data_IF_597147616289
#
_entry.id   IF_597147616289
#
_cell.length_a   1.000
_cell.length_b   1.000
_cell.length_c   1.000
_cell.angle_alpha   90.00
_cell.angle_beta   90.00
_cell.angle_gamma   90.00
#
_symmetry.space_group_name_H-M   'P 1'
#
loop_
_entity.id
_entity.type
_entity.pdbx_description
1 polymer ?
#
# COMPACT_ATOMS: atom_id res chain seq x y z
N UNK A 1 2.93 50.55 -66.96
CA UNK A 1 3.19 49.12 -66.51
C UNK A 1 4.16 49.23 -65.34
N UNK A 2 2.56 49.23 -64.31
CA UNK A 2 3.08 48.37 -62.72
C UNK A 2 1.68 47.80 -62.33
N UNK A 3 1.14 46.66 -63.43
CA UNK A 3 0.45 45.30 -62.77
C UNK A 3 1.01 44.02 -62.55
N UNK A 4 2.48 43.88 -63.03
CA UNK A 4 2.70 42.77 -63.30
C UNK A 4 3.58 41.93 -61.66
N UNK A 5 4.09 42.92 -61.29
CA UNK A 5 4.53 43.28 -59.84
C UNK A 5 3.72 42.28 -58.83
N UNK A 6 2.49 42.65 -58.98
CA UNK A 6 1.77 42.16 -57.62
C UNK A 6 1.21 40.71 -57.72
N UNK A 7 0.94 40.49 -58.93
CA UNK A 7 0.89 38.87 -59.06
C UNK A 7 2.04 37.81 -58.72
N UNK A 8 2.86 38.87 -59.01
CA UNK A 8 4.35 37.62 -58.62
C UNK A 8 4.46 37.79 -57.06
N UNK A 9 4.78 38.53 -56.39
CA UNK A 9 4.61 38.59 -55.43
C UNK A 9 3.10 38.11 -54.44
N UNK A 10 2.04 38.20 -54.97
CA UNK A 10 1.13 36.67 -54.31
C UNK A 10 1.21 35.35 -54.72
N UNK A 11 1.87 35.37 -55.89
CA UNK A 11 2.02 33.63 -56.65
C UNK A 11 3.10 33.78 -55.30
N UNK A 12 4.18 34.37 -55.12
CA UNK A 12 5.76 34.10 -53.67
C UNK A 12 4.98 34.01 -52.87
N UNK A 13 3.97 34.39 -52.19
CA UNK A 13 3.37 34.34 -50.96
C UNK A 13 2.61 33.26 -50.77
N UNK A 14 1.58 32.64 -51.84
CA UNK A 14 0.84 31.38 -51.81
C UNK A 14 1.80 30.06 -52.05
N UNK A 15 3.02 30.03 -52.62
CA UNK A 15 3.81 29.47 -52.69
C UNK A 15 4.52 28.88 -51.36
N UNK A 16 5.09 29.68 -50.02
CA UNK A 16 5.28 29.95 -49.41
C UNK A 16 4.51 29.21 -47.94
N UNK A 17 3.24 28.92 -48.27
CA UNK A 17 2.34 28.67 -47.42
C UNK A 17 1.96 27.42 -47.51
N UNK A 18 2.20 26.60 -48.88
CA UNK A 18 2.28 25.14 -48.93
C UNK A 18 3.25 24.34 -49.33
N UNK A 19 3.52 24.13 -47.84
CA UNK A 19 4.64 23.07 -47.82
C UNK A 19 4.12 21.87 -46.92
N UNK A 20 3.93 20.99 -47.77
CA UNK A 20 2.69 19.48 -47.17
C UNK A 20 3.07 19.53 -46.11
N UNK A 21 4.62 18.82 -45.97
CA UNK A 21 5.18 17.93 -45.33
C UNK A 21 5.44 17.80 -43.99
N UNK A 22 5.17 19.15 -43.33
CA UNK A 22 5.46 19.23 -41.80
C UNK A 22 4.06 19.69 -40.47
N UNK A 23 2.72 19.37 -41.00
CA UNK A 23 1.78 19.53 -40.15
C UNK A 23 1.70 18.21 -39.57
N UNK A 24 1.92 17.19 -40.38
CA UNK A 24 1.51 15.46 -39.97
C UNK A 24 1.92 15.09 -38.87
N UNK A 25 3.63 15.58 -38.55
CA UNK A 25 4.48 14.96 -37.22
C UNK A 25 4.22 15.67 -36.09
N UNK A 26 3.87 16.98 -36.27
CA UNK A 26 3.02 17.68 -34.98
C UNK A 26 1.78 17.82 -34.47
N UNK A 27 1.01 17.11 -35.22
CA UNK A 27 -0.28 16.50 -34.83
C UNK A 27 -0.06 15.12 -34.07
N UNK A 28 0.67 14.29 -34.99
CA UNK A 28 0.94 12.73 -34.37
C UNK A 28 1.05 12.84 -33.17
N UNK A 29 2.32 13.70 -32.22
CA UNK A 29 2.68 13.46 -30.93
C UNK A 29 2.28 14.22 -29.85
N UNK A 30 1.46 15.61 -30.45
CA UNK A 30 0.57 16.07 -29.16
C UNK A 30 -0.46 15.36 -29.58
N UNK A 31 -0.96 14.15 -29.59
CA UNK A 31 -2.15 13.62 -29.87
C UNK A 31 -1.82 12.37 -28.58
N UNK A 32 -0.83 11.63 -29.04
CA UNK A 32 0.17 10.90 -28.21
C UNK A 32 0.29 11.04 -26.42
N UNK A 33 0.71 12.49 -26.05
CA UNK A 33 0.66 13.07 -24.68
C UNK A 33 -0.42 13.26 -24.34
N UNK A 34 -1.75 14.08 -24.65
CA UNK A 34 -2.87 13.53 -24.60
C UNK A 34 -3.10 12.71 -24.17
N UNK A 35 -3.05 11.30 -24.85
CA UNK A 35 -3.94 10.10 -24.61
C UNK A 35 -3.10 9.79 -23.80
N UNK A 36 -1.89 9.53 -23.43
CA UNK A 36 -1.31 9.00 -22.45
C UNK A 36 -1.23 9.76 -21.05
N UNK A 37 -1.55 11.14 -21.44
CA UNK A 37 -1.86 11.74 -19.74
C UNK A 37 -3.04 11.46 -19.22
N UNK A 38 -3.86 11.24 -20.41
CA UNK A 38 -5.70 10.65 -19.87
C UNK A 38 -5.71 8.97 -19.39
N UNK A 39 -4.90 8.26 -20.21
CA UNK A 39 -4.58 6.82 -19.22
C UNK A 39 -4.05 7.00 -17.52
N UNK A 40 -2.56 7.83 -17.76
CA UNK A 40 -1.98 7.54 -16.74
C UNK A 40 -2.56 8.54 -15.29
N UNK A 41 -3.87 9.63 -15.37
CA UNK A 41 -4.33 10.58 -14.48
C UNK A 41 -6.30 9.73 -14.65
N UNK A 42 -6.39 9.50 -16.21
CA UNK A 42 -8.09 8.68 -16.04
C UNK A 42 -7.65 7.12 -15.26
N UNK A 43 -7.12 6.40 -15.34
CA UNK A 43 -7.05 5.18 -14.52
C UNK A 43 -7.25 5.18 -13.27
N UNK A 44 -6.11 5.92 -12.50
CA UNK A 44 -6.34 6.51 -11.16
C UNK A 44 -7.74 7.23 -10.61
N UNK A 45 -7.63 7.95 -11.32
CA UNK A 45 -9.37 8.88 -10.97
C UNK A 45 -10.28 8.15 -11.08
N UNK A 46 -10.45 7.35 -12.17
CA UNK A 46 -11.52 6.18 -12.63
C UNK A 46 -12.01 5.02 -11.01
N UNK A 47 -10.64 4.76 -10.63
CA UNK A 47 -10.36 3.98 -9.25
C UNK A 47 -10.77 4.76 -8.28
N UNK A 48 -10.37 5.77 -7.78
CA UNK A 48 -10.97 6.92 -7.11
C UNK A 48 -12.81 7.21 -6.49
N UNK A 49 -12.97 6.96 -8.46
CA UNK A 49 -14.76 7.23 -8.57
C UNK A 49 -15.57 6.03 -8.47
N UNK A 50 -14.79 4.96 -8.74
CA UNK A 50 -16.01 3.45 -8.61
C UNK A 50 -15.69 3.08 -7.02
N UNK A 51 -14.46 3.48 -6.57
CA UNK A 51 -14.49 2.73 -5.61
C UNK A 51 -15.11 2.99 -4.06
N UNK A 52 -16.10 2.85 -3.58
CA UNK A 52 -16.44 3.39 -2.31
C UNK A 52 -16.03 3.85 -0.91
N UNK A 53 -16.17 4.54 -0.57
CA UNK A 53 -15.15 4.98 0.78
C UNK A 53 -15.94 4.32 2.18
N UNK A 54 -14.64 4.46 2.89
CA UNK A 54 -14.43 3.35 3.71
C UNK A 54 -15.68 3.98 4.61
N UNK A 55 -16.64 5.06 4.45
CA UNK A 55 -17.87 5.37 5.59
C UNK A 55 -18.92 4.84 4.69
N UNK A 56 -19.24 4.75 3.73
CA UNK A 56 -19.97 4.29 2.36
C UNK A 56 -20.25 2.91 2.69
N UNK A 57 -19.16 2.43 2.66
CA UNK A 57 -18.69 0.59 3.00
C UNK A 57 -19.18 0.35 4.33
N UNK A 58 -18.63 1.23 5.15
CA UNK A 58 -19.10 1.15 6.59
C UNK A 58 -20.88 0.62 6.45
N UNK A 59 -21.24 2.06 6.46
CA UNK A 59 -22.82 2.16 6.39
C UNK A 59 -23.70 0.09 5.62
N UNK A 60 -23.05 0.24 4.57
CA UNK A 60 -23.13 -1.03 4.33
C UNK A 60 -23.46 -2.52 4.89
N UNK A 61 -22.39 -2.22 6.10
CA UNK A 61 -22.41 -3.83 7.07
C UNK A 61 -22.86 -4.00 7.85
N UNK A 62 -23.53 -4.89 8.13
CA UNK A 62 -24.21 -5.92 9.05
C UNK A 62 -24.27 -5.14 10.42
N UNK A 63 -24.56 -4.77 11.30
CA UNK A 63 -25.00 -3.83 12.96
C UNK A 63 -23.98 -3.87 13.69
N UNK A 64 -23.50 -5.35 13.64
CA UNK A 64 -22.52 -6.40 14.76
C UNK A 64 -21.37 -6.12 13.95
N UNK A 65 -21.21 -5.79 12.46
CA UNK A 65 -19.60 -5.98 12.17
C UNK A 65 -19.08 -4.53 12.14
N UNK A 66 -20.37 -3.94 12.15
CA UNK A 66 -20.24 -2.03 12.63
C UNK A 66 -19.30 -1.88 13.52
N UNK A 67 -20.13 -2.17 14.78
CA UNK A 67 -19.67 -2.33 16.49
C UNK A 67 -18.68 -3.03 16.36
N UNK A 68 -17.78 -3.89 15.73
CA UNK A 68 -16.97 -5.09 16.04
C UNK A 68 -15.72 -3.69 15.15
N UNK A 69 -15.61 -3.44 13.92
CA UNK A 69 -15.07 -2.66 13.66
C UNK A 69 -14.52 -1.48 14.68
N UNK A 70 -15.49 -0.60 14.80
CA UNK A 70 -15.34 0.45 16.41
C UNK A 70 -14.26 -0.27 16.89
N UNK A 71 -14.86 -1.13 17.54
CA UNK A 71 -14.28 -1.77 19.01
C UNK A 71 -12.42 -2.16 18.29
N UNK A 72 -12.25 -2.91 17.28
CA UNK A 72 -11.11 -2.97 17.04
C UNK A 72 -10.38 -1.76 16.41
N UNK A 73 -10.76 -0.68 16.21
CA UNK A 73 -10.09 0.47 14.89
C UNK A 73 -8.58 0.31 15.72
N UNK A 74 -8.55 0.51 16.97
CA UNK A 74 -7.32 1.32 17.74
C UNK A 74 -6.39 -0.29 17.78
N UNK A 75 -7.18 -0.98 17.85
CA UNK A 75 -6.18 -2.42 18.00
C UNK A 75 -5.59 -2.31 16.54
N UNK A 76 -6.24 -2.60 15.38
CA UNK A 76 -6.36 -2.73 14.16
C UNK A 76 -4.81 -1.20 13.84
N UNK A 77 -4.89 -0.14 14.12
CA UNK A 77 -4.05 0.62 13.84
C UNK A 77 -2.90 0.42 14.88
N UNK A 78 -2.92 -0.29 16.06
CA UNK A 78 -1.19 -0.71 16.42
C UNK A 78 -0.50 -1.79 15.75
N UNK A 79 -1.42 -2.49 15.32
CA UNK A 79 -1.10 -3.57 14.71
C UNK A 79 -0.60 -3.53 13.22
N UNK A 80 -1.06 -2.56 12.75
CA UNK A 80 -1.01 -1.67 11.31
C UNK A 80 0.45 -1.10 11.66
N UNK A 81 0.54 -0.36 12.29
CA UNK A 81 2.05 0.25 12.94
C UNK A 81 3.24 -0.67 13.56
N UNK A 82 2.83 -1.94 14.09
CA UNK A 82 3.50 -2.80 14.52
C UNK A 82 4.29 -3.52 13.35
N UNK A 83 2.86 -3.75 12.51
CA UNK A 83 3.81 -4.10 11.06
C UNK A 83 4.47 -3.66 9.98
N UNK A 84 3.86 -2.08 9.84
CA UNK A 84 5.34 -1.35 8.96
C UNK A 84 6.42 -1.36 10.11
N UNK A 85 6.55 -1.31 11.52
CA UNK A 85 7.32 -1.63 12.09
C UNK A 85 9.04 -2.53 11.57
N UNK A 86 7.71 -3.89 11.77
CA UNK A 86 8.61 -4.95 11.29
C UNK A 86 9.26 -4.88 9.83
N UNK A 87 8.20 -4.60 8.96
CA UNK A 87 8.79 -4.38 7.27
C UNK A 87 9.84 -3.65 7.66
N UNK A 88 9.76 -2.40 8.12
CA UNK A 88 10.94 -1.52 8.25
C UNK A 88 12.22 -2.46 8.63
N UNK A 89 12.11 -3.17 10.00
CA UNK A 89 13.33 -3.90 10.49
C UNK A 89 14.17 -4.85 9.30
N UNK A 90 12.90 -6.10 8.73
CA UNK A 90 13.17 -6.49 7.75
C UNK A 90 13.79 -6.29 6.60
N UNK A 91 13.56 -5.04 5.95
CA UNK A 91 14.20 -4.58 4.57
C UNK A 91 15.82 -3.92 5.40
N UNK A 92 16.01 -3.79 6.60
CA UNK A 92 17.80 -3.50 6.72
C UNK A 92 18.51 -4.31 6.36
N UNK A 93 17.98 -5.54 6.41
CA UNK A 93 18.67 -7.09 5.90
C UNK A 93 18.98 -7.13 4.57
N UNK A 94 20.16 -7.65 4.35
CA UNK A 94 20.50 -8.35 3.08
C UNK A 94 19.53 -9.11 2.97
N UNK A 95 18.35 -10.07 3.26
CA UNK A 95 18.31 -11.32 3.28
C UNK A 95 16.64 -10.60 2.88
N UNK A 96 16.05 -11.44 1.74
CA UNK A 96 14.80 -11.69 0.97
C UNK A 96 13.57 -11.24 2.31
N UNK A 97 13.00 -10.09 1.97
CA UNK A 97 11.84 -10.00 3.50
C UNK A 97 11.03 -11.10 3.76
N UNK A 98 10.85 -12.14 2.87
CA UNK A 98 9.83 -13.50 3.68
C UNK A 98 10.64 -14.40 3.78
N UNK A 99 11.83 -15.12 3.94
CA UNK A 99 12.96 -15.44 4.52
C UNK A 99 13.38 -14.62 6.17
N UNK A 100 13.32 -13.57 5.93
CA UNK A 100 13.45 -13.00 7.56
C UNK A 100 11.67 -12.64 8.35
N UNK A 101 11.04 -12.89 7.20
CA UNK A 101 10.07 -13.27 8.03
C UNK A 101 9.72 -14.35 8.87
N UNK A 102 9.50 -15.92 8.16
CA UNK A 102 10.07 -16.91 8.46
C UNK A 102 11.19 -17.03 9.55
N UNK A 103 11.96 -16.43 9.83
CA UNK A 103 12.79 -16.56 10.86
C UNK A 103 12.39 -16.00 11.83
N UNK A 104 11.70 -15.58 12.02
CA UNK A 104 10.77 -13.97 13.10
C UNK A 104 9.81 -14.80 13.68
N UNK A 105 8.64 -15.43 12.62
CA UNK A 105 7.81 -16.67 12.93
C UNK A 105 8.12 -17.48 14.00
N UNK A 106 9.51 -18.42 13.48
CA UNK A 106 9.96 -19.50 14.18
C UNK A 106 10.09 -19.12 15.19
N UNK A 107 11.07 -18.12 15.48
CA UNK A 107 11.98 -17.41 16.57
C UNK A 107 10.50 -17.22 17.74
N UNK A 108 9.50 -16.48 17.35
CA UNK A 108 8.26 -16.31 18.31
C UNK A 108 7.26 -17.38 18.78
N UNK A 109 7.55 -18.50 17.77
CA UNK A 109 6.56 -19.81 17.98
C UNK A 109 7.35 -20.26 18.97
N UNK A 110 9.17 -20.24 19.10
CA UNK A 110 10.02 -20.96 20.29
C UNK A 110 9.62 -20.59 21.70
N UNK A 111 10.06 -18.81 21.52
CA UNK A 111 9.55 -18.21 22.43
C UNK A 111 8.24 -18.23 23.62
N UNK A 112 7.30 -18.30 22.54
CA UNK A 112 5.98 -18.69 23.19
C UNK A 112 6.02 -20.26 23.90
N UNK A 113 6.59 -21.04 23.24
CA UNK A 113 6.85 -22.28 24.03
C UNK A 113 7.55 -22.48 25.07
N UNK A 114 8.90 -21.97 24.77
CA UNK A 114 9.70 -21.63 26.10
C UNK A 114 8.97 -21.00 27.67
N UNK A 115 8.14 -19.67 27.16
CA UNK A 115 7.57 -19.41 27.98
C UNK A 115 6.56 -20.19 29.10
N UNK A 116 5.56 -20.96 28.38
CA UNK A 116 4.84 -21.75 28.63
C UNK A 116 4.80 -22.94 29.21
N UNK A 117 6.60 -23.57 29.10
CA UNK A 117 7.28 -24.48 29.83
C UNK A 117 7.84 -23.73 31.15
N UNK A 118 7.89 -22.43 31.02
CA UNK A 118 8.52 -21.94 32.01
C UNK A 118 7.90 -21.69 33.22
N UNK A 119 6.51 -21.38 32.78
CA UNK A 119 5.00 -20.81 33.21
C UNK A 119 4.66 -22.47 34.23
N UNK A 120 4.80 -23.06 33.23
CA UNK A 120 4.29 -24.73 33.84
C UNK A 120 5.53 -25.06 35.16
N UNK A 121 6.39 -24.82 34.72
CA UNK A 121 7.71 -25.11 36.20
C UNK A 121 7.47 -24.15 37.31
N UNK A 122 7.11 -23.06 36.93
CA UNK A 122 6.96 -22.24 38.48
C UNK A 122 5.89 -22.60 38.85
N UNK A 123 4.72 -22.96 38.02
CA UNK A 123 3.41 -23.26 38.80
C UNK A 123 3.60 -24.60 39.58
N UNK A 124 4.40 -25.23 39.08
CA UNK A 124 4.77 -26.73 39.99
C UNK A 124 5.69 -26.62 41.04
N UNK A 125 6.77 -25.69 41.00
CA UNK A 125 7.58 -25.51 41.99
C UNK A 125 6.86 -24.32 43.12
N UNK A 126 6.02 -23.48 42.89
CA UNK A 126 5.25 -23.05 43.79
C UNK A 126 4.43 -24.02 44.63
N UNK A 127 3.48 -24.97 43.85
CA UNK A 127 2.45 -26.39 43.96
C UNK A 127 3.40 -27.20 44.98
N UNK A 128 4.40 -27.45 44.94
CA UNK A 128 5.65 -28.57 45.69
C UNK A 128 6.01 -27.42 46.49
N UNK A 129 6.53 -26.21 47.16
CA UNK A 129 6.73 -25.67 48.28
C UNK A 129 5.45 -25.51 49.04
N UNK A 130 4.00 -25.24 48.63
CA UNK A 130 3.02 -25.33 49.63
C UNK A 130 2.39 -26.54 49.83
N UNK A 131 3.19 -27.71 48.97
CA UNK A 131 2.86 -28.98 49.75
C UNK A 131 3.99 -29.48 51.39
N UNK A 132 5.07 -28.58 50.56
CA UNK A 132 6.46 -28.77 51.91
C UNK A 132 6.34 -27.71 53.46
N UNK A 133 5.02 -26.91 53.38
CA UNK A 133 4.80 -25.87 54.05
C UNK A 133 3.82 -26.63 54.58
N UNK A 134 2.89 -27.50 53.75
CA UNK A 134 1.88 -27.81 54.74
C UNK A 134 1.89 -29.55 55.56
N UNK A 135 3.13 -29.74 55.03
CA UNK A 135 3.49 -31.24 55.41
C UNK A 135 4.39 -30.99 57.30
N UNK A 136 5.44 -29.71 56.51
CA UNK A 136 6.10 -28.94 58.23
C UNK A 136 5.21 -28.76 59.25
N UNK A 137 3.91 -28.28 58.73
CA UNK A 137 3.32 -27.52 59.61
C UNK A 137 2.18 -28.76 60.40
N UNK A 138 2.02 -30.13 59.53
CA UNK A 138 1.18 -31.12 60.43
C UNK A 138 1.79 -32.40 61.60
N UNK A 139 3.69 -31.99 61.35
CA UNK A 139 4.65 -32.22 62.28
C UNK A 139 5.14 -31.89 63.31
#
# INVERSE_FOLDING_TARGET
>A
MKTITWVKMLASYVSITHHPENHSKMTKSSNIYISGGIMCIGGPALIYYVTPTEEELFMRYNPELQRRSLERRKEKQEDFDQFVGRLKQYSKSDKPVWTAWEEDAAKRRQLGIQAELDRRRSEAEEAEARKQEMQNSLR
#
